data_IF_462804089328
#
_entry.id   IF_462804089328
#
_cell.length_a   1.000
_cell.length_b   1.000
_cell.length_c   1.000
_cell.angle_alpha   90.00
_cell.angle_beta   90.00
_cell.angle_gamma   90.00
#
_symmetry.space_group_name_H-M   'P 1'
#
loop_
_entity.id
_entity.type
_entity.pdbx_description
1 polymer ?
#
# COMPACT_ATOMS: atom_id res chain seq x y z
N UNK A 1 12.60 -1.06 -46.77
CA UNK A 1 13.88 -1.33 -45.42
C UNK A 1 13.55 -3.29 -45.08
N UNK A 2 14.68 -4.03 -44.92
CA UNK A 2 14.31 -5.30 -44.72
C UNK A 2 14.06 -4.93 -42.94
N UNK A 3 13.07 -6.49 -43.15
CA UNK A 3 12.75 -6.56 -41.50
C UNK A 3 13.75 -8.12 -41.19
N UNK A 4 14.99 -7.87 -40.65
CA UNK A 4 15.54 -8.98 -40.26
C UNK A 4 15.07 -10.22 -38.89
N UNK A 5 14.66 -11.59 -39.30
CA UNK A 5 14.32 -11.99 -37.92
C UNK A 5 15.18 -12.98 -37.52
N UNK A 6 14.96 -12.85 -36.56
CA UNK A 6 15.83 -13.78 -35.45
C UNK A 6 15.15 -14.98 -34.83
N UNK A 7 15.45 -16.47 -35.48
CA UNK A 7 14.45 -17.39 -35.00
C UNK A 7 14.65 -17.33 -33.65
N UNK A 8 13.91 -17.48 -32.50
CA UNK A 8 14.20 -17.77 -31.40
C UNK A 8 14.35 -16.35 -30.62
N UNK A 9 14.88 -15.13 -30.84
CA UNK A 9 14.38 -13.98 -30.15
C UNK A 9 16.18 -13.33 -30.04
N UNK A 10 15.83 -12.48 -29.23
CA UNK A 10 16.92 -11.86 -28.36
C UNK A 10 16.82 -10.22 -28.92
N UNK A 11 17.75 -9.55 -28.41
CA UNK A 11 17.90 -8.12 -27.96
C UNK A 11 19.19 -7.72 -28.93
N UNK A 12 18.36 -6.35 -30.17
CA UNK A 12 19.78 -5.99 -30.43
C UNK A 12 20.25 -4.69 -29.65
N UNK A 13 21.45 -3.93 -30.64
CA UNK A 13 22.03 -3.31 -29.89
C UNK A 13 21.59 -2.01 -31.11
N UNK A 14 20.20 -0.91 -30.62
CA UNK A 14 20.41 -0.30 -31.19
C UNK A 14 20.71 1.84 -30.81
N UNK A 15 20.98 2.28 -31.53
CA UNK A 15 21.84 3.83 -31.10
C UNK A 15 20.51 4.31 -30.60
N UNK A 16 20.18 5.41 -29.20
CA UNK A 16 19.48 5.60 -28.22
C UNK A 16 19.88 7.19 -28.09
N UNK A 17 20.54 7.73 -28.13
CA UNK A 17 21.58 9.17 -27.52
C UNK A 17 20.17 9.88 -28.13
N UNK A 18 20.09 11.02 -27.07
CA UNK A 18 18.58 11.80 -26.78
C UNK A 18 18.83 12.94 -28.14
N UNK A 19 20.05 13.08 -28.86
CA UNK A 19 20.63 14.15 -29.94
C UNK A 19 19.63 13.24 -31.60
N UNK A 20 19.63 12.17 -31.21
CA UNK A 20 18.70 11.06 -32.45
C UNK A 20 17.68 11.62 -32.03
N UNK A 21 16.90 11.82 -31.25
CA UNK A 21 15.78 11.31 -31.34
C UNK A 21 14.87 13.04 -31.37
N UNK A 22 13.74 13.11 -31.84
CA UNK A 22 12.55 14.05 -32.19
C UNK A 22 11.02 13.68 -31.39
N UNK A 23 10.59 14.65 -30.72
CA UNK A 23 8.61 13.66 -30.53
C UNK A 23 9.34 13.10 -29.53
N UNK A 24 9.76 13.07 -28.09
CA UNK A 24 9.87 12.29 -27.13
C UNK A 24 8.72 12.45 -26.23
N UNK A 25 7.80 11.35 -26.27
CA UNK A 25 7.00 11.48 -24.89
C UNK A 25 6.78 10.42 -24.34
N UNK A 26 6.02 10.25 -23.01
CA UNK A 26 6.37 9.23 -22.02
C UNK A 26 5.19 8.28 -22.72
N UNK A 27 5.80 7.07 -22.47
CA UNK A 27 5.33 5.81 -22.82
C UNK A 27 4.38 4.87 -22.03
N UNK A 28 3.30 5.05 -21.75
CA UNK A 28 2.27 5.19 -20.84
C UNK A 28 2.17 3.33 -20.47
N UNK A 29 1.71 2.32 -21.28
CA UNK A 29 1.21 0.99 -21.66
C UNK A 29 2.25 0.53 -20.62
N UNK A 30 1.57 0.01 -19.75
CA UNK A 30 2.42 -0.80 -18.81
C UNK A 30 1.43 -2.04 -18.09
N UNK A 31 0.93 -1.84 -16.91
CA UNK A 31 0.54 -3.11 -16.19
C UNK A 31 -0.94 -3.50 -16.60
N UNK A 32 -2.35 -2.75 -16.90
CA UNK A 32 -2.90 -2.95 -17.55
C UNK A 32 -3.01 -3.51 -18.47
N UNK A 33 -2.12 -3.39 -19.84
CA UNK A 33 -1.67 -4.02 -21.33
C UNK A 33 -1.24 -5.66 -21.14
N UNK A 34 -0.07 -5.80 -20.09
CA UNK A 34 0.26 -6.57 -19.21
C UNK A 34 0.06 -7.94 -19.17
N UNK A 35 -1.48 -7.92 -18.15
CA UNK A 35 -2.02 -8.17 -17.93
C UNK A 35 -3.34 -9.11 -18.90
N UNK A 36 -3.20 -8.22 -20.37
CA UNK A 36 -4.00 -8.92 -21.49
C UNK A 36 -3.13 -10.05 -22.27
N UNK A 37 -1.94 -9.82 -21.97
CA UNK A 37 -0.81 -10.39 -22.88
C UNK A 37 -0.78 -12.34 -22.26
N UNK A 38 -1.38 -13.25 -23.47
CA UNK A 38 -1.18 -14.55 -23.42
C UNK A 38 0.34 -15.00 -23.97
N UNK A 39 1.22 -15.19 -22.96
CA UNK A 39 2.51 -16.17 -23.14
C UNK A 39 1.90 -17.49 -23.68
N UNK A 40 2.90 -18.17 -24.80
CA UNK A 40 2.19 -19.38 -25.26
C UNK A 40 3.48 -20.13 -25.48
N UNK A 41 3.44 -21.40 -25.36
CA UNK A 41 4.19 -22.36 -26.38
C UNK A 41 4.38 -22.63 -27.37
N UNK A 42 4.70 -22.71 -28.54
CA UNK A 42 4.33 -23.17 -29.83
C UNK A 42 5.50 -23.36 -30.41
N UNK A 43 5.16 -24.25 -31.49
CA UNK A 43 6.14 -24.91 -32.72
C UNK A 43 6.11 -24.19 -33.81
N UNK A 44 6.57 -24.35 -34.83
CA UNK A 44 6.24 -23.86 -36.04
C UNK A 44 5.78 -25.06 -37.06
N UNK A 45 4.82 -25.03 -37.79
CA UNK A 45 4.12 -26.16 -38.70
C UNK A 45 5.25 -26.58 -39.54
N UNK A 46 6.25 -26.32 -39.90
CA UNK A 46 7.49 -26.18 -41.07
C UNK A 46 7.31 -25.81 -42.72
N UNK A 47 6.16 -24.87 -42.71
CA UNK A 47 5.97 -24.11 -43.45
C UNK A 47 6.64 -22.73 -43.77
N UNK A 48 6.38 -22.06 -45.06
CA UNK A 48 7.18 -21.40 -44.90
C UNK A 48 8.98 -21.02 -44.38
N UNK A 49 9.88 -22.11 -44.96
CA UNK A 49 11.41 -22.58 -44.26
C UNK A 49 11.38 -22.00 -42.70
N UNK A 50 10.14 -22.49 -41.73
CA UNK A 50 10.33 -22.66 -40.80
C UNK A 50 10.76 -24.19 -39.98
N UNK A 51 11.60 -23.93 -38.29
CA UNK A 51 11.93 -25.01 -38.05
C UNK A 51 11.22 -25.56 -37.22
N UNK A 52 10.95 -26.67 -37.15
CA UNK A 52 9.59 -28.17 -36.58
C UNK A 52 10.53 -28.73 -35.31
N UNK A 53 11.68 -28.46 -34.79
CA UNK A 53 12.00 -29.01 -33.90
C UNK A 53 11.69 -28.93 -32.63
N UNK A 54 12.52 -27.61 -32.64
CA UNK A 54 12.40 -26.94 -31.19
C UNK A 54 10.90 -26.47 -30.77
N UNK A 55 10.85 -26.05 -29.43
CA UNK A 55 9.54 -25.20 -29.11
C UNK A 55 10.28 -24.34 -28.69
N UNK A 56 9.41 -22.86 -28.47
CA UNK A 56 9.67 -21.65 -28.39
C UNK A 56 8.51 -21.22 -27.46
N UNK A 57 9.00 -20.68 -26.79
CA UNK A 57 8.05 -19.47 -26.11
C UNK A 57 7.75 -18.10 -26.65
N UNK A 58 6.44 -17.52 -27.01
CA UNK A 58 6.16 -16.56 -27.28
C UNK A 58 4.97 -15.92 -27.26
N UNK A 59 4.60 -15.30 -28.26
CA UNK A 59 2.48 -14.23 -28.25
C UNK A 59 2.18 -14.85 -29.62
N UNK A 60 1.04 -14.73 -30.00
CA UNK A 60 0.31 -14.91 -31.04
C UNK A 60 0.25 -13.25 -31.72
N UNK A 61 0.59 -13.21 -32.66
CA UNK A 61 0.57 -11.58 -33.22
C UNK A 61 -1.38 -11.58 -32.82
N UNK A 62 -1.88 -12.10 -33.63
CA UNK A 62 -3.41 -11.83 -33.78
C UNK A 62 -3.65 -11.32 -32.34
N UNK A 63 -3.52 -11.92 -31.33
CA UNK A 63 -3.91 -11.39 -29.81
C UNK A 63 -2.94 -10.40 -29.63
N UNK A 64 -1.43 -10.08 -29.77
CA UNK A 64 -0.81 -9.04 -29.91
C UNK A 64 -1.74 -7.87 -30.41
N UNK A 65 -2.24 -8.16 -31.61
CA UNK A 65 -3.29 -6.49 -31.99
C UNK A 65 -4.27 -5.92 -32.17
N UNK A 66 -4.69 -6.73 -30.69
CA UNK A 66 -6.05 -6.66 -30.29
C UNK A 66 -5.71 -5.85 -28.97
N UNK A 67 -4.12 -6.17 -27.93
CA UNK A 67 -3.70 -5.44 -26.89
C UNK A 67 -2.47 -4.22 -27.45
N UNK A 68 -1.60 -4.42 -28.32
CA UNK A 68 -0.84 -3.35 -28.29
C UNK A 68 -0.19 -3.51 -30.09
N UNK A 69 -1.33 -3.12 -30.79
CA UNK A 69 -0.93 -3.04 -32.16
C UNK A 69 -0.35 -2.67 -32.63
N UNK A 70 0.73 -1.72 -32.39
CA UNK A 70 2.00 -1.10 -33.03
C UNK A 70 3.37 -1.58 -32.46
N UNK A 71 2.52 -2.66 -32.15
CA UNK A 71 4.07 -4.21 -31.59
C UNK A 71 3.71 -5.38 -33.17
N UNK A 72 2.60 -4.82 -33.90
CA UNK A 72 2.43 -5.63 -35.12
C UNK A 72 2.38 -5.46 -36.71
N UNK A 73 3.25 -6.03 -37.41
CA UNK A 73 3.34 -5.70 -38.71
C UNK A 73 2.93 -6.68 -39.72
N UNK A 74 1.97 -6.34 -40.70
CA UNK A 74 1.85 -7.46 -42.07
C UNK A 74 3.14 -7.33 -42.85
N UNK A 75 3.56 -8.54 -43.46
CA UNK A 75 4.37 -9.04 -44.45
C UNK A 75 3.50 -9.94 -45.16
N UNK A 76 4.04 -9.90 -46.42
CA UNK A 76 3.67 -11.11 -47.17
C UNK A 76 5.13 -11.82 -47.74
N UNK A 77 5.07 -13.49 -47.29
CA UNK A 77 5.80 -14.28 -47.30
C UNK A 77 5.18 -15.34 -48.74
N UNK A 78 6.21 -16.01 -49.53
CA UNK A 78 6.01 -16.96 -50.38
C UNK A 78 6.76 -18.32 -49.81
N UNK A 79 5.64 -19.36 -50.15
CA UNK A 79 6.12 -20.54 -49.88
C UNK A 79 7.18 -21.11 -51.00
N UNK A 80 8.10 -21.57 -51.12
CA UNK A 80 9.40 -21.65 -51.94
C UNK A 80 9.19 -23.22 -52.93
N UNK A 81 7.57 -24.12 -51.96
CA UNK A 81 7.55 -25.23 -52.36
C UNK A 81 6.62 -24.92 -53.43
N UNK A 82 5.62 -24.44 -53.07
CA UNK A 82 4.36 -23.95 -53.73
C UNK A 82 3.98 -22.60 -54.58
N UNK A 83 5.04 -21.82 -54.30
CA UNK A 83 5.27 -20.46 -54.94
C UNK A 83 3.84 -19.30 -54.51
N UNK A 84 3.03 -20.27 -53.33
CA UNK A 84 1.82 -19.02 -53.23
C UNK A 84 2.54 -18.03 -52.04
N UNK A 85 1.76 -16.95 -52.47
CA UNK A 85 2.40 -15.43 -51.29
C UNK A 85 1.14 -15.68 -50.40
N UNK A 86 1.36 -15.18 -49.41
CA UNK A 86 0.21 -15.29 -48.16
C UNK A 86 1.00 -14.16 -47.00
N UNK A 87 -0.29 -13.38 -46.66
CA UNK A 87 -0.14 -12.02 -45.99
C UNK A 87 0.20 -13.09 -44.17
N UNK A 88 0.76 -12.18 -43.57
CA UNK A 88 1.28 -12.89 -42.46
C UNK A 88 1.65 -11.80 -41.35
N UNK A 89 1.11 -12.17 -40.27
CA UNK A 89 1.87 -10.89 -39.12
C UNK A 89 3.19 -11.58 -38.38
N UNK A 90 4.35 -9.89 -38.39
CA UNK A 90 5.24 -10.21 -37.70
C UNK A 90 4.96 -9.77 -36.29
N UNK A 91 5.74 -9.72 -35.44
CA UNK A 91 5.40 -9.46 -34.17
C UNK A 91 6.83 -8.58 -34.02
N UNK A 92 7.05 -7.46 -32.96
CA UNK A 92 8.42 -6.83 -32.31
C UNK A 92 8.14 -6.63 -31.17
N UNK A 93 8.46 -7.19 -29.64
CA UNK A 93 8.33 -7.05 -28.81
C UNK A 93 9.06 -6.16 -27.98
N UNK A 94 9.57 -5.25 -28.33
CA UNK A 94 10.74 -4.22 -27.52
C UNK A 94 9.33 -3.54 -27.00
N UNK A 95 8.11 -2.89 -27.42
CA UNK A 95 7.35 -2.22 -26.25
C UNK A 95 6.93 -2.65 -25.16
N UNK A 96 6.82 -4.25 -25.16
CA UNK A 96 6.37 -5.08 -23.96
C UNK A 96 7.65 -5.15 -22.69
N UNK A 97 8.72 -4.84 -23.09
CA UNK A 97 9.63 -4.69 -22.23
C UNK A 97 9.39 -3.87 -21.72
N UNK A 98 9.61 -2.27 -22.26
CA UNK A 98 9.32 -1.23 -21.27
C UNK A 98 7.37 -0.81 -20.84
N UNK A 99 6.65 -1.46 -21.35
CA UNK A 99 5.75 -2.47 -20.56
C UNK A 99 5.85 -2.96 -19.09
N UNK A 100 6.66 -4.00 -18.94
CA UNK A 100 6.90 -4.33 -17.96
C UNK A 100 7.56 -3.38 -16.88
N UNK A 101 8.56 -2.31 -17.48
CA UNK A 101 9.16 -1.49 -16.91
C UNK A 101 7.75 -0.68 -16.02
N UNK A 102 7.31 0.20 -16.84
CA UNK A 102 5.95 0.71 -16.39
C UNK A 102 4.90 -0.04 -15.50
N UNK A 103 4.97 -1.45 -15.85
CA UNK A 103 4.59 -2.36 -14.56
C UNK A 103 5.01 -2.58 -13.36
N UNK A 104 6.03 -2.56 -13.78
CA UNK A 104 6.91 -2.82 -12.11
C UNK A 104 6.99 -1.77 -11.50
N UNK A 105 7.27 -0.07 -12.04
CA UNK A 105 6.72 0.88 -11.13
C UNK A 105 5.41 0.81 -10.85
N UNK A 106 4.47 0.43 -11.35
CA UNK A 106 3.11 1.05 -10.65
C UNK A 106 2.68 -0.19 -9.68
N UNK A 107 3.33 -1.48 -9.87
CA UNK A 107 3.01 -2.49 -9.13
C UNK A 107 4.23 -1.76 -7.53
N UNK A 108 4.96 -1.54 -7.49
CA UNK A 108 5.98 -0.37 -6.19
C UNK A 108 5.37 0.36 -5.91
N UNK A 109 4.96 1.42 -6.40
CA UNK A 109 3.59 2.44 -5.98
C UNK A 109 2.80 2.19 -5.30
N UNK A 110 1.61 0.45 -5.69
CA UNK A 110 0.86 0.29 -5.16
C UNK A 110 1.35 -0.66 -3.91
N UNK A 111 2.30 -1.53 -4.06
CA UNK A 111 2.94 -1.61 -3.03
C UNK A 111 2.85 -0.51 -1.89
N UNK A 112 4.02 0.52 -1.84
CA UNK A 112 4.03 1.51 -1.00
C UNK A 112 2.68 2.12 -0.41
N UNK A 113 1.81 2.25 -0.99
CA UNK A 113 0.59 2.80 -0.93
C UNK A 113 -0.33 1.54 0.12
N UNK A 114 -0.54 0.28 -0.73
CA UNK A 114 -0.48 -0.72 0.46
C UNK A 114 0.13 -0.84 1.94
N UNK A 115 1.25 -0.44 2.07
CA UNK A 115 2.41 -0.84 3.04
C UNK A 115 1.79 0.67 3.59
N UNK A 116 1.45 1.97 3.38
CA UNK A 116 0.91 3.12 4.41
C UNK A 116 -0.24 2.93 4.83
N UNK A 117 -1.41 2.19 3.95
CA UNK A 117 -2.85 1.61 4.78
C UNK A 117 -2.70 0.87 5.76
N UNK A 118 -1.48 -0.33 5.89
CA UNK A 118 -1.39 -1.32 6.89
C UNK A 118 -0.89 -0.89 7.99
N UNK A 119 0.07 0.25 8.26
CA UNK A 119 1.12 1.28 8.98
C UNK A 119 -0.80 1.95 9.81
N UNK A 120 -1.33 2.51 8.86
CA UNK A 120 -2.22 3.32 9.86
C UNK A 120 -3.53 2.41 9.81
N UNK A 121 -3.81 1.24 9.37
CA UNK A 121 -4.80 0.66 10.28
C UNK A 121 -4.18 -0.14 11.39
N UNK A 122 -2.93 -0.34 11.66
CA UNK A 122 -2.27 -0.75 13.25
C UNK A 122 -2.11 -0.10 13.90
N UNK A 123 -2.03 1.34 13.68
CA UNK A 123 -2.34 2.65 14.01
C UNK A 123 -3.36 2.91 15.47
N UNK A 124 -4.69 2.64 14.10
CA UNK A 124 -5.90 2.15 14.98
C UNK A 124 -6.51 0.86 15.61
N UNK A 125 -5.99 0.25 15.69
CA UNK A 125 -6.02 -1.21 16.39
C UNK A 125 -5.23 -1.00 17.48
N UNK A 126 -3.78 -0.36 17.54
CA UNK A 126 -3.35 -0.01 18.79
C UNK A 126 -3.77 1.05 19.52
N UNK A 127 -4.68 2.42 19.09
CA UNK A 127 -5.59 3.17 19.59
C UNK A 127 -6.83 2.31 20.31
N UNK A 128 -7.38 1.65 19.73
CA UNK A 128 -8.82 0.59 19.84
C UNK A 128 -8.26 -0.28 21.00
N UNK A 129 -7.54 -0.93 21.02
CA UNK A 129 -7.12 -1.75 22.38
C UNK A 129 -6.65 -0.81 23.48
N UNK A 130 -6.25 -0.08 23.63
CA UNK A 130 -5.82 1.17 24.92
C UNK A 130 -7.21 1.58 25.33
N UNK A 131 -8.01 2.22 24.26
CA UNK A 131 -9.60 2.06 25.15
C UNK A 131 -10.61 1.04 25.51
N UNK A 132 -10.47 0.20 24.45
CA UNK A 132 -10.82 -1.17 25.21
C UNK A 132 -10.43 -1.57 26.61
N UNK A 133 -9.14 -1.54 27.05
CA UNK A 133 -8.43 -1.96 28.11
C UNK A 133 -9.07 -0.49 29.43
N UNK A 134 -9.02 0.70 29.04
CA UNK A 134 -9.62 1.85 29.30
C UNK A 134 -10.86 1.84 30.28
N UNK A 135 -11.88 1.43 29.07
CA UNK A 135 -13.21 1.14 29.34
C UNK A 135 -13.10 -0.50 29.55
N UNK A 136 -12.76 -1.01 30.02
CA UNK A 136 -12.66 -2.28 31.05
C UNK A 136 -12.18 -2.07 32.13
N UNK A 137 -11.50 -1.23 32.63
CA UNK A 137 -11.00 -0.50 34.12
C UNK A 137 -11.69 -0.04 34.45
N UNK A 138 -12.60 0.99 33.93
CA UNK A 138 -14.30 1.60 34.36
C UNK A 138 -14.90 0.99 34.78
N UNK A 139 -15.40 -0.12 34.05
CA UNK A 139 -16.18 -1.33 34.07
C UNK A 139 -15.91 -1.99 35.40
N UNK A 140 -14.74 -2.12 35.61
CA UNK A 140 -14.55 -3.11 36.75
C UNK A 140 -14.76 -1.99 38.08
N UNK A 141 -14.22 -0.89 38.10
CA UNK A 141 -14.17 0.06 39.28
C UNK A 141 -16.03 0.45 39.44
N UNK A 142 -16.23 0.60 38.60
CA UNK A 142 -18.39 0.78 38.31
C UNK A 142 -18.44 -0.30 39.21
N UNK A 143 -18.11 -1.89 38.71
CA UNK A 143 -18.80 -2.57 39.22
C UNK A 143 -18.37 -3.18 40.57
N UNK A 144 -17.59 -2.46 41.52
CA UNK A 144 -16.79 -2.79 42.56
C UNK A 144 -17.15 -1.96 43.40
N UNK A 145 -18.21 -0.48 43.07
CA UNK A 145 -18.47 -0.01 43.69
C UNK A 145 -20.15 0.14 43.71
N UNK A 146 -20.94 -0.66 43.25
CA UNK A 146 -22.00 -1.08 42.96
C UNK A 146 -22.33 -2.48 44.02
N UNK A 147 -21.21 -3.13 43.65
CA UNK A 147 -21.38 -4.47 45.28
C UNK A 147 -21.20 -3.85 46.58
N UNK A 148 -20.24 -2.43 46.77
CA UNK A 148 -20.02 -2.04 48.22
C UNK A 148 -21.41 -1.42 48.36
N UNK A 149 -22.10 -0.52 47.30
CA UNK A 149 -23.29 -0.36 47.86
C UNK A 149 -24.86 -1.29 47.93
N UNK A 150 -24.56 -2.61 46.89
CA UNK A 150 -25.66 -3.64 47.52
C UNK A 150 -25.15 -4.30 48.76
N UNK A 151 -23.65 -4.42 49.45
CA UNK A 151 -23.14 -4.84 50.54
C UNK A 151 -24.17 -4.61 51.71
N UNK A 152 -23.95 -2.76 51.55
CA UNK A 152 -24.21 -2.06 52.75
C UNK A 152 -25.88 -2.00 52.93
N UNK A 153 -26.96 -2.58 51.93
CA UNK A 153 -28.02 -2.66 52.22
C UNK A 153 -28.50 -3.49 53.62
N UNK A 154 -27.90 -3.39 54.78
CA UNK A 154 -28.76 -4.30 56.24
C UNK A 154 -29.82 -2.65 56.80
N UNK A 155 -31.10 -3.06 56.19
CA UNK A 155 -32.31 -2.02 56.80
C UNK A 155 -32.12 -0.45 56.57
N UNK A 156 -33.18 -0.22 56.04
CA UNK A 156 -33.27 1.31 55.95
C UNK A 156 -33.68 1.94 57.92
N UNK A 157 -32.56 2.70 58.65
CA UNK A 157 -32.25 3.13 59.80
C UNK A 157 -31.05 4.14 60.03
N UNK A 158 -31.55 5.16 58.69
CA UNK A 158 -31.22 6.56 59.43
C UNK A 158 -31.44 7.45 58.34
N UNK A 159 -32.00 8.16 57.83
CA UNK A 159 -32.30 9.39 56.80
C UNK A 159 -31.03 10.50 57.24
N UNK A 160 -29.96 10.78 56.54
CA UNK A 160 -29.03 11.19 56.19
C UNK A 160 -28.62 11.51 55.21
N UNK A 161 -28.72 12.43 54.22
CA UNK A 161 -28.20 12.44 52.83
C UNK A 161 -26.56 12.59 53.36
N UNK A 162 -26.08 11.24 52.57
CA UNK A 162 -24.53 10.66 53.05
C UNK A 162 -24.34 11.39 51.23
N UNK A 163 -23.26 12.52 51.57
CA UNK A 163 -23.35 13.25 50.03
C UNK A 163 -21.97 12.31 49.95
N UNK A 164 -21.70 11.31 48.56
CA UNK A 164 -20.84 10.69 48.34
C UNK A 164 -20.13 11.57 47.10
N UNK A 165 -19.49 12.34 47.52
CA UNK A 165 -18.49 13.01 46.77
C UNK A 165 -17.40 11.63 45.78
N UNK A 166 -17.66 11.90 44.52
CA UNK A 166 -16.63 10.68 44.28
C UNK A 166 -15.23 11.26 44.38
N UNK A 167 -14.02 10.98 45.19
CA UNK A 167 -13.10 11.15 45.43
C UNK A 167 -12.52 10.85 43.80
N UNK A 168 -12.68 11.10 42.46
CA UNK A 168 -11.51 11.14 41.44
C UNK A 168 -10.37 11.75 42.09
N UNK A 169 -9.18 10.98 42.11
CA UNK A 169 -7.71 11.44 42.35
C UNK A 169 -7.33 12.55 41.29
N UNK A 170 -6.78 13.59 41.89
CA UNK A 170 -6.09 14.05 40.89
C UNK A 170 -5.16 12.96 40.10
N UNK A 171 -5.25 13.34 38.42
CA UNK A 171 -4.59 12.51 37.10
C UNK A 171 -4.23 13.26 36.66
N UNK A 172 -2.93 12.73 35.62
CA UNK A 172 -2.01 13.31 34.73
C UNK A 172 -1.70 12.35 33.66
N UNK A 173 -2.52 12.59 32.02
CA UNK A 173 -2.79 11.61 31.35
C UNK A 173 -0.93 11.47 30.83
N UNK A 174 -0.60 11.06 29.53
CA UNK A 174 0.52 10.88 29.08
C UNK A 174 0.06 11.65 28.25
N UNK A 175 1.27 12.36 27.50
CA UNK A 175 1.04 13.32 26.09
C UNK A 175 1.10 12.57 24.71
N UNK A 176 -0.37 13.35 24.11
CA UNK A 176 -0.63 12.76 22.65
C UNK A 176 -0.54 13.65 21.87
N UNK A 177 0.76 13.74 20.76
CA UNK A 177 1.06 12.56 20.73
C UNK A 177 2.99 12.01 21.61
N UNK A 178 2.91 11.42 21.74
CA UNK A 178 4.36 10.96 22.35
C UNK A 178 5.30 9.83 21.54
N UNK A 179 6.38 10.03 21.08
CA UNK A 179 6.84 11.42 20.85
C UNK A 179 6.51 12.52 19.81
N UNK A 180 6.51 13.63 20.22
CA UNK A 180 6.12 14.95 19.47
C UNK A 180 7.14 15.94 19.09
N UNK A 181 6.67 16.51 17.73
CA UNK A 181 7.65 17.35 17.09
C UNK A 181 7.46 18.61 17.29
N UNK A 182 6.27 19.55 17.04
CA UNK A 182 5.82 20.74 17.73
C UNK A 182 5.14 21.17 18.83
N UNK A 183 3.96 20.11 18.88
CA UNK A 183 2.68 20.63 20.42
C UNK A 183 2.38 19.03 20.20
N UNK A 184 1.96 18.75 21.73
CA UNK A 184 1.35 17.67 22.38
C UNK A 184 0.51 18.07 23.49
N UNK A 185 -0.72 17.03 23.58
CA UNK A 185 -1.85 17.31 24.46
C UNK A 185 -1.07 16.46 25.38
N UNK A 186 -1.90 16.90 26.85
CA UNK A 186 -1.72 16.52 28.09
C UNK A 186 -3.12 16.53 28.91
N UNK A 187 -4.02 15.56 29.11
CA UNK A 187 -5.10 15.71 29.76
C UNK A 187 -5.04 15.41 31.02
N UNK A 188 -5.83 16.30 31.67
CA UNK A 188 -5.48 16.16 33.20
C UNK A 188 -6.78 16.13 33.52
N UNK A 189 -7.06 15.48 34.80
CA UNK A 189 -7.93 15.77 36.30
C UNK A 189 -7.66 16.73 37.78
N UNK A 190 -8.69 17.66 37.91
CA UNK A 190 -8.37 18.06 39.24
C UNK A 190 -9.64 18.45 39.86
N UNK A 191 -9.45 17.75 41.25
CA UNK A 191 -10.99 17.95 42.05
C UNK A 191 -11.38 19.17 42.30
N UNK A 192 -12.57 19.71 42.32
CA UNK A 192 -13.43 20.82 42.66
C UNK A 192 -13.15 21.29 43.89
N UNK A 193 -12.20 20.33 44.91
CA UNK A 193 -12.03 21.11 46.05
C UNK A 193 -10.41 21.20 45.93
N UNK A 194 -9.54 21.55 44.70
CA UNK A 194 -7.97 21.83 44.50
C UNK A 194 -8.71 23.58 44.91
N UNK A 195 -7.16 23.83 45.47
CA UNK A 195 -7.55 25.45 45.76
C UNK A 195 -5.88 25.92 44.62
N UNK A 196 -4.92 24.82 44.72
CA UNK A 196 -3.82 25.29 43.89
C UNK A 196 -3.64 23.81 43.19
N UNK A 197 -3.02 24.10 41.49
CA UNK A 197 -2.00 23.36 41.37
C UNK A 197 -1.38 23.35 39.57
N UNK A 198 -0.36 22.77 40.07
CA UNK A 198 0.59 23.52 38.64
C UNK A 198 1.21 22.31 38.38
N UNK A 199 1.51 22.48 36.56
CA UNK A 199 2.14 21.31 36.05
C UNK A 199 4.04 21.65 36.12
N UNK A 200 4.41 20.91 36.04
CA UNK A 200 6.22 20.62 35.64
C UNK A 200 6.32 20.22 34.84
N UNK A 201 7.23 20.68 33.95
CA UNK A 201 8.29 20.08 32.80
C UNK A 201 9.28 19.78 33.85
N UNK A 202 9.80 18.67 33.50
CA UNK A 202 11.46 18.41 33.58
C UNK A 202 12.16 17.71 32.42
N UNK A 203 13.71 17.49 32.89
CA UNK A 203 14.38 16.92 31.97
C UNK A 203 14.06 15.62 32.87
N UNK A 204 15.06 14.63 31.51
CA UNK A 204 15.25 13.25 32.94
C UNK A 204 16.24 13.27 33.91
N UNK A 205 17.11 14.24 33.91
CA UNK A 205 18.09 14.70 34.75
C UNK A 205 17.19 15.31 36.15
N UNK A 206 16.23 15.29 35.85
CA UNK A 206 14.95 15.75 36.98
C UNK A 206 15.29 17.52 37.33
N UNK A 207 16.15 18.20 36.06
CA UNK A 207 16.15 19.68 36.09
C UNK A 207 14.79 20.25 35.59
N UNK A 208 13.88 20.86 36.57
CA UNK A 208 12.58 22.09 36.11
C UNK A 208 13.17 22.85 34.83
N UNK A 209 12.26 22.60 33.75
CA UNK A 209 11.94 23.79 32.59
C UNK A 209 11.73 24.53 32.75
N UNK A 210 9.87 24.14 32.79
CA UNK A 210 8.64 24.90 33.23
C UNK A 210 7.76 24.60 33.94
N UNK A 211 7.23 25.93 34.68
CA UNK A 211 5.93 25.17 35.59
C UNK A 211 4.58 25.78 35.17
N UNK A 212 3.65 25.83 34.74
CA UNK A 212 2.72 26.01 34.28
C UNK A 212 1.45 25.94 35.23
N UNK A 213 0.48 26.93 35.67
CA UNK A 213 -0.32 26.99 37.02
C UNK A 213 -1.66 26.80 36.26
N UNK A 214 -2.36 26.11 36.69
CA UNK A 214 -3.38 25.31 36.58
C UNK A 214 -5.14 25.43 37.35
#
# INVERSE_FOLDING_TARGET
MGTAGKPGGGLWSDASDKRLKTDVEDFEDGLEQIRQIRPVWYRFKGDYNMPTKERYVGVIAQEMQQVAPYTVTPYLDTDQKSGKSEEFLSYNGTAVIYMLVNATQELADQMEEQQKLIDKQKRQEDTREREIAELRSEIRELRALVQELSATGAAPTSSQPLNVELQRKPSLKQNAPNPFRETTIIEYYLPETTQHAQLEIRTLEGRLLETIPL
#
